data_IF_483062555050
#
_entry.id   IF_483062555050
#
_cell.length_a   1.000
_cell.length_b   1.000
_cell.length_c   1.000
_cell.angle_alpha   90.00
_cell.angle_beta   90.00
_cell.angle_gamma   90.00
#
_symmetry.space_group_name_H-M   'P 1'
#
loop_
_entity.id
_entity.type
_entity.pdbx_description
1 polymer ?
#
# COMPACT_ATOMS: atom_id res chain seq x y z
N UNK A 1 19.52 -33.94 12.26
CA UNK A 1 20.77 -32.74 12.17
C UNK A 1 19.87 -32.53 11.26
N UNK A 2 20.35 -31.19 10.39
CA UNK A 2 20.03 -30.88 9.21
C UNK A 2 21.58 -31.20 8.53
N UNK A 3 20.83 -32.07 6.53
CA UNK A 3 22.19 -32.51 5.66
C UNK A 3 22.22 -31.42 4.84
N UNK A 4 22.91 -30.08 5.19
CA UNK A 4 23.07 -28.95 3.85
C UNK A 4 23.50 -29.52 3.05
N UNK A 5 24.02 -30.80 2.42
CA UNK A 5 23.95 -31.17 1.01
C UNK A 5 22.62 -31.88 0.80
N UNK A 6 22.16 -32.65 1.37
CA UNK A 6 20.48 -33.15 0.98
C UNK A 6 19.97 -32.82 2.33
N UNK A 7 19.41 -31.49 2.07
CA UNK A 7 18.03 -31.42 3.01
C UNK A 7 16.60 -32.27 3.13
N UNK A 8 16.23 -32.72 1.85
CA UNK A 8 15.14 -33.26 1.19
C UNK A 8 14.26 -33.69 2.59
N UNK A 9 15.02 -35.11 3.02
CA UNK A 9 14.48 -35.75 4.00
C UNK A 9 14.00 -35.01 5.21
N UNK A 10 14.95 -33.97 5.40
CA UNK A 10 14.58 -32.89 6.66
C UNK A 10 13.15 -32.21 6.82
N UNK A 11 13.50 -32.02 5.45
CA UNK A 11 12.19 -30.78 5.42
C UNK A 11 10.97 -31.29 4.79
N UNK A 12 11.06 -32.86 4.77
CA UNK A 12 10.04 -33.34 3.88
C UNK A 12 8.20 -33.36 4.77
N UNK A 13 7.62 -32.87 4.19
CA UNK A 13 6.14 -32.69 4.88
C UNK A 13 6.06 -31.56 6.02
N UNK A 14 7.16 -31.29 6.37
CA UNK A 14 6.49 -29.68 6.17
C UNK A 14 5.22 -28.76 6.09
N UNK A 15 4.66 -28.17 6.04
CA UNK A 15 3.57 -27.17 5.66
C UNK A 15 4.11 -25.91 4.57
N UNK A 16 3.65 -26.23 3.81
CA UNK A 16 4.19 -24.79 2.92
C UNK A 16 3.52 -23.65 3.17
N UNK A 17 2.82 -23.08 4.47
CA UNK A 17 2.58 -21.98 4.41
C UNK A 17 3.12 -20.92 4.44
N UNK A 18 4.13 -21.07 3.89
CA UNK A 18 5.25 -19.31 4.24
C UNK A 18 6.46 -19.83 3.60
N UNK A 19 6.49 -20.60 2.24
CA UNK A 19 7.66 -20.34 1.58
C UNK A 19 7.36 -18.92 0.87
N UNK A 20 8.67 -18.66 0.86
CA UNK A 20 9.05 -17.37 -0.52
C UNK A 20 8.40 -17.51 -1.68
N UNK A 21 7.63 -17.06 -2.28
CA UNK A 21 6.74 -17.29 -3.44
C UNK A 21 6.07 -15.84 -3.99
N UNK A 22 5.77 -16.15 -5.06
CA UNK A 22 5.38 -14.80 -5.95
C UNK A 22 3.88 -14.47 -5.54
N UNK A 23 3.00 -15.25 -4.61
CA UNK A 23 1.97 -15.11 -4.42
C UNK A 23 0.94 -15.94 -4.82
N UNK A 24 -0.42 -16.11 -4.71
CA UNK A 24 -0.89 -17.04 -5.26
C UNK A 24 -2.39 -16.52 -6.31
N UNK A 25 -2.52 -16.89 -7.27
CA UNK A 25 -3.67 -16.11 -8.64
C UNK A 25 -4.30 -17.56 -8.78
N UNK A 26 -5.80 -17.24 -7.45
CA UNK A 26 -6.76 -18.02 -7.37
C UNK A 26 -6.39 -19.43 -6.77
N UNK A 27 -6.51 -20.58 -7.22
CA UNK A 27 -6.18 -22.06 -6.93
C UNK A 27 -4.54 -21.87 -7.57
N UNK A 28 -3.90 -21.70 -7.99
CA UNK A 28 -2.66 -21.44 -8.68
C UNK A 28 -1.61 -20.71 -7.65
N UNK A 29 -0.27 -21.40 -7.30
CA UNK A 29 0.40 -21.33 -6.31
C UNK A 29 1.05 -20.24 -7.42
N UNK A 30 2.26 -19.20 -7.01
CA UNK A 30 3.33 -18.54 -7.93
C UNK A 30 4.39 -19.47 -7.68
N UNK A 31 5.53 -18.85 -8.38
CA UNK A 31 6.81 -18.82 -8.65
C UNK A 31 7.60 -19.43 -7.06
N UNK A 32 7.96 -20.41 -6.47
CA UNK A 32 8.86 -20.31 -5.78
C UNK A 32 10.10 -19.54 -5.46
N UNK A 33 10.65 -18.55 -4.64
CA UNK A 33 11.73 -17.57 -4.58
C UNK A 33 12.58 -18.15 -4.02
N UNK A 34 12.31 -18.77 -3.02
CA UNK A 34 13.26 -19.49 -1.81
C UNK A 34 12.40 -21.05 -1.36
N UNK A 35 13.19 -22.39 -2.52
CA UNK A 35 12.89 -23.63 -1.92
C UNK A 35 12.62 -23.89 -0.47
N UNK A 36 11.97 -24.86 -0.30
CA UNK A 36 11.86 -25.31 1.06
C UNK A 36 12.75 -26.21 1.78
N UNK A 37 14.18 -26.53 0.59
CA UNK A 37 15.51 -27.35 1.05
C UNK A 37 16.36 -26.25 0.65
N UNK A 38 15.86 -24.57 1.13
CA UNK A 38 17.10 -23.48 1.08
C UNK A 38 17.76 -23.19 -0.31
N UNK A 39 18.51 -22.63 -0.18
CA UNK A 39 19.24 -21.88 -1.24
C UNK A 39 20.34 -21.98 -1.12
N UNK A 40 21.13 -22.97 -1.88
CA UNK A 40 22.27 -23.36 -1.62
C UNK A 40 23.60 -22.47 -1.99
N UNK A 41 24.56 -21.90 -1.10
CA UNK A 41 25.54 -20.85 -0.95
C UNK A 41 26.73 -21.87 -1.44
N UNK A 42 27.59 -22.05 -2.64
CA UNK A 42 28.48 -23.13 -2.96
C UNK A 42 29.96 -21.83 -3.35
N UNK A 43 31.00 -22.63 -2.85
CA UNK A 43 32.19 -21.93 -3.08
C UNK A 43 32.97 -23.16 -4.26
N UNK A 44 34.20 -22.57 -4.62
CA UNK A 44 34.83 -23.44 -6.02
C UNK A 44 35.81 -24.71 -4.79
N UNK A 45 35.51 -25.49 -5.18
CA UNK A 45 35.99 -26.94 -4.42
C UNK A 45 37.56 -26.77 -4.09
N UNK A 46 38.48 -26.37 -3.00
CA UNK A 46 39.76 -26.19 -2.98
C UNK A 46 40.81 -27.93 -3.15
N UNK A 47 40.23 -28.65 -3.40
CA UNK A 47 40.35 -29.76 -3.41
C UNK A 47 40.48 -30.64 -4.90
N UNK A 48 39.91 -29.57 -5.93
CA UNK A 48 39.27 -30.51 -7.06
C UNK A 48 38.42 -29.73 -8.11
N UNK A 49 38.50 -29.99 -9.29
CA UNK A 49 37.16 -29.08 -9.87
C UNK A 49 35.96 -28.62 -9.17
N UNK A 50 35.45 -28.44 -9.98
CA UNK A 50 33.39 -28.10 -9.50
C UNK A 50 33.57 -26.89 -8.44
N UNK A 51 32.09 -26.69 -7.65
CA UNK A 51 32.19 -26.08 -6.30
C UNK A 51 31.53 -27.25 -5.32
N UNK A 52 31.70 -26.92 -4.03
CA UNK A 52 31.46 -27.21 -3.21
C UNK A 52 29.99 -26.95 -2.28
N UNK A 53 29.15 -27.10 -2.01
CA UNK A 53 28.25 -26.03 -0.92
C UNK A 53 28.52 -26.01 0.56
N UNK A 54 28.46 -24.69 0.74
CA UNK A 54 29.48 -24.55 1.83
C UNK A 54 28.24 -24.63 3.32
N UNK A 55 27.03 -24.04 2.77
CA UNK A 55 25.67 -23.25 3.46
C UNK A 55 25.10 -23.48 2.75
N UNK A 56 23.35 -23.41 3.56
CA UNK A 56 22.47 -23.08 2.76
C UNK A 56 21.79 -22.47 3.64
N UNK A 57 20.60 -20.98 2.78
CA UNK A 57 20.10 -20.01 3.55
C UNK A 57 18.29 -19.90 3.51
N UNK A 58 17.60 -20.42 4.62
CA UNK A 58 16.31 -20.66 4.43
C UNK A 58 15.40 -19.27 4.81
N UNK A 59 14.43 -19.38 4.57
CA UNK A 59 13.31 -18.16 4.65
C UNK A 59 12.13 -18.96 4.87
N UNK A 60 11.39 -18.40 5.86
CA UNK A 60 10.01 -18.68 6.17
C UNK A 60 9.48 -17.46 6.64
N UNK A 61 8.09 -17.17 5.88
CA UNK A 61 7.21 -16.01 6.07
C UNK A 61 5.71 -16.97 7.36
N UNK A 62 5.49 -16.17 8.14
CA UNK A 62 4.29 -16.73 9.08
C UNK A 62 3.86 -15.25 9.22
N UNK A 63 2.65 -15.89 9.96
CA UNK A 63 1.88 -14.99 10.67
C UNK A 63 2.33 -15.34 12.71
N UNK A 64 1.48 -14.16 12.81
CA UNK A 64 2.02 -13.89 14.22
C UNK A 64 1.15 -14.89 15.36
N UNK A 65 0.69 -15.59 14.28
CA UNK A 65 -0.40 -16.87 14.76
C UNK A 65 -1.45 -16.64 15.48
N UNK A 66 -2.62 -16.14 14.86
CA UNK A 66 -3.82 -15.09 14.99
C UNK A 66 -4.45 -15.31 16.23
N UNK A 67 -5.23 -15.08 17.17
CA UNK A 67 -5.96 -15.21 18.02
C UNK A 67 -7.07 -16.03 17.20
N UNK A 68 -8.26 -16.82 17.80
CA UNK A 68 -8.93 -17.51 17.24
C UNK A 68 -10.20 -16.39 16.45
N UNK A 69 -10.56 -15.39 16.82
CA UNK A 69 -11.36 -14.52 16.55
C UNK A 69 -10.92 -13.44 15.26
N UNK A 70 -9.34 -13.83 15.26
CA UNK A 70 -8.66 -12.78 13.80
C UNK A 70 -8.69 -13.84 12.80
N UNK A 71 -8.23 -15.09 13.41
CA UNK A 71 -8.70 -16.58 12.00
C UNK A 71 -10.11 -16.50 11.46
N UNK A 72 -11.07 -16.27 12.22
CA UNK A 72 -12.49 -16.36 12.03
C UNK A 72 -13.11 -14.80 10.69
N UNK A 73 -12.14 -13.91 11.37
CA UNK A 73 -12.17 -12.92 10.59
C UNK A 73 -11.73 -12.83 9.01
N UNK A 74 -10.92 -13.40 8.63
CA UNK A 74 -9.35 -14.32 7.37
C UNK A 74 -10.40 -15.36 6.80
N UNK A 75 -11.85 -15.94 7.32
CA UNK A 75 -12.95 -16.92 7.01
C UNK A 75 -11.89 -18.36 7.21
N UNK A 76 -10.67 -18.27 7.70
CA UNK A 76 -10.44 -19.57 7.60
C UNK A 76 -10.73 -20.34 8.86
N UNK A 77 -11.09 -21.43 8.73
CA UNK A 77 -11.82 -22.83 9.51
C UNK A 77 -10.87 -23.28 10.33
N UNK A 78 -11.16 -23.58 11.41
CA UNK A 78 -10.53 -24.29 12.49
C UNK A 78 -9.88 -25.69 12.33
N UNK A 79 -8.35 -25.73 12.28
CA UNK A 79 -7.53 -26.55 11.77
C UNK A 79 -7.05 -26.37 10.55
N UNK A 80 -7.70 -25.09 9.47
CA UNK A 80 -6.68 -25.27 7.89
C UNK A 80 -5.18 -24.18 8.72
N UNK A 81 -4.23 -24.18 7.32
CA UNK A 81 -3.35 -23.77 7.49
C UNK A 81 -3.39 -22.28 7.52
N UNK A 82 -2.43 -21.66 8.02
CA UNK A 82 -2.99 -20.12 8.08
C UNK A 82 -2.07 -19.59 7.03
N UNK A 83 -2.68 -18.26 6.49
CA UNK A 83 -1.80 -17.89 5.05
C UNK A 83 -1.21 -16.47 5.34
N UNK A 84 -0.11 -16.16 5.79
CA UNK A 84 0.70 -15.52 6.20
C UNK A 84 0.44 -13.91 5.14
N UNK A 85 0.68 -13.98 4.19
CA UNK A 85 -0.70 -13.04 3.22
C UNK A 85 -2.13 -12.52 3.00
N UNK A 86 -2.53 -13.19 4.09
CA UNK A 86 -3.94 -12.49 3.76
C UNK A 86 -4.13 -13.25 5.70
N UNK A 87 -3.22 -11.76 6.18
CA UNK A 87 -3.65 -11.33 7.61
C UNK A 87 -4.37 -10.10 7.94
N UNK A 88 -5.50 -10.64 8.95
CA UNK A 88 -6.55 -9.35 9.12
C UNK A 88 -5.89 -8.37 10.36
N UNK A 89 -4.70 -8.61 10.97
CA UNK A 89 -3.96 -7.45 11.78
C UNK A 89 -2.94 -7.00 10.65
N UNK A 90 -2.64 -7.86 10.10
CA UNK A 90 -1.60 -7.19 9.43
C UNK A 90 -0.17 -6.90 9.86
N UNK A 91 0.46 -8.05 10.46
CA UNK A 91 1.54 -8.70 11.14
C UNK A 91 2.32 -10.02 9.78
N UNK A 92 3.12 -9.73 10.01
CA UNK A 92 3.60 -10.70 8.78
C UNK A 92 5.14 -11.08 9.63
N UNK A 93 5.88 -11.86 10.01
CA UNK A 93 7.10 -12.11 10.48
C UNK A 93 7.67 -13.22 9.59
N UNK A 94 9.08 -12.36 9.37
CA UNK A 94 9.78 -13.06 8.20
C UNK A 94 10.76 -13.98 9.23
N UNK A 95 10.85 -14.83 9.39
CA UNK A 95 12.43 -15.60 9.74
C UNK A 95 13.45 -16.11 8.59
N UNK A 96 14.57 -15.51 8.90
CA UNK A 96 16.01 -16.13 7.78
C UNK A 96 16.35 -16.67 8.51
N UNK A 97 17.39 -18.26 8.13
CA UNK A 97 18.05 -18.72 8.43
C UNK A 97 19.66 -19.08 7.77
N UNK A 98 20.50 -18.60 8.30
CA UNK A 98 21.95 -19.23 7.95
C UNK A 98 21.86 -20.83 8.40
N UNK A 99 22.53 -21.76 7.56
CA UNK A 99 23.24 -22.93 8.20
C UNK A 99 24.66 -23.09 7.29
N UNK A 100 25.25 -23.21 8.29
CA UNK A 100 26.77 -23.39 7.08
C UNK A 100 27.17 -24.91 8.63
N UNK A 101 28.28 -25.23 7.60
CA UNK A 101 29.06 -26.88 8.03
C UNK A 101 29.92 -26.35 8.70
N UNK A 102 30.23 -26.96 10.07
CA UNK A 102 30.98 -26.55 10.69
C UNK A 102 32.27 -27.71 11.23
N UNK A 103 33.55 -27.60 11.18
CA UNK A 103 34.55 -28.54 11.18
C UNK A 103 33.69 -29.52 12.29
N UNK A 104 33.85 -31.01 11.62
CA UNK A 104 33.57 -32.41 12.13
C UNK A 104 34.37 -32.38 13.38
N UNK A 105 34.00 -31.81 14.55
CA UNK A 105 34.96 -32.69 15.90
C UNK A 105 34.51 -34.22 16.67
N UNK A 106 34.95 -34.88 16.16
CA UNK A 106 34.48 -36.38 16.20
C UNK A 106 34.94 -37.35 17.60
N UNK A 107 35.50 -36.31 18.49
CA UNK A 107 35.75 -36.77 20.33
C UNK A 107 34.48 -36.87 21.13
N UNK A 108 34.34 -37.69 21.40
CA UNK A 108 33.35 -38.52 22.19
C UNK A 108 31.53 -38.12 21.79
N UNK A 109 31.16 -38.90 20.89
CA UNK A 109 30.17 -39.40 20.04
C UNK A 109 29.13 -38.33 20.20
N UNK A 110 29.22 -37.26 20.56
CA UNK A 110 28.17 -35.80 19.93
C UNK A 110 28.97 -35.06 19.01
N UNK A 111 28.16 -35.22 17.51
CA UNK A 111 28.67 -34.60 16.78
C UNK A 111 28.11 -33.04 16.60
N UNK A 112 28.66 -32.56 16.26
CA UNK A 112 28.09 -30.54 16.11
C UNK A 112 29.03 -30.56 14.40
N UNK A 113 27.56 -30.42 14.03
CA UNK A 113 27.42 -30.61 12.44
C UNK A 113 27.60 -29.19 11.71
N UNK A 114 26.78 -28.18 12.27
CA UNK A 114 26.28 -26.66 11.66
C UNK A 114 26.72 -25.52 12.86
N UNK A 115 26.78 -24.68 12.07
CA UNK A 115 26.87 -23.45 13.19
C UNK A 115 25.71 -22.31 12.21
N UNK A 116 24.52 -22.21 12.91
CA UNK A 116 23.26 -21.60 13.03
C UNK A 116 23.49 -20.01 12.89
N UNK A 117 22.45 -19.04 12.06
CA UNK A 117 22.33 -17.85 12.76
C UNK A 117 20.73 -17.30 12.26
N UNK A 118 20.08 -17.18 12.85
CA UNK A 118 18.40 -16.72 12.54
C UNK A 118 18.76 -15.65 13.06
N UNK A 119 18.07 -14.51 12.31
CA UNK A 119 17.08 -13.42 12.19
C UNK A 119 15.66 -13.20 11.79
N UNK A 120 15.53 -12.95 12.96
CA UNK A 120 13.95 -12.64 13.12
C UNK A 120 13.25 -10.99 13.09
N UNK A 121 12.35 -10.98 11.67
CA UNK A 121 11.98 -9.85 11.74
C UNK A 121 10.28 -9.50 11.45
N UNK A 122 9.26 -8.37 12.46
CA UNK A 122 8.30 -8.81 12.31
C UNK A 122 8.11 -7.01 11.61
N UNK A 123 6.95 -6.92 10.71
CA UNK A 123 6.80 -6.45 9.90
C UNK A 123 5.13 -6.02 9.75
N UNK A 124 4.36 -4.87 9.73
CA UNK A 124 2.93 -4.59 10.03
C UNK A 124 2.62 -3.69 8.57
N UNK A 125 1.61 -4.37 8.20
CA UNK A 125 1.12 -3.57 6.78
C UNK A 125 0.43 -2.15 7.03
N UNK A 126 0.90 -1.18 6.43
CA UNK A 126 0.92 0.52 6.84
C UNK A 126 -1.07 0.13 6.30
N UNK A 127 -1.94 1.03 7.74
CA UNK A 127 -3.14 0.84 7.19
C UNK A 127 -3.79 2.44 7.46
N UNK A 128 -2.50 3.44 7.60
CA UNK A 128 -3.13 4.79 7.28
C UNK A 128 -3.74 5.21 6.85
N UNK A 129 -3.84 4.68 5.52
CA UNK A 129 -4.50 5.37 4.62
C UNK A 129 -5.59 4.58 3.54
N UNK A 130 -6.97 3.34 5.15
CA UNK A 130 -7.33 2.23 4.50
C UNK A 130 -8.52 3.53 4.44
N UNK A 131 -8.94 4.48 3.56
CA UNK A 131 -9.94 5.06 3.73
C UNK A 131 -11.49 4.42 3.54
N UNK A 132 -12.28 4.54 3.65
CA UNK A 132 -14.09 3.95 3.49
C UNK A 132 -14.60 5.21 2.78
N UNK A 133 -14.01 5.97 1.92
CA UNK A 133 -14.46 6.52 0.39
C UNK A 133 -13.86 6.72 -0.62
N UNK A 134 -14.33 6.76 -1.82
CA UNK A 134 -13.62 6.87 -3.37
C UNK A 134 -12.89 8.58 -3.38
N UNK A 135 -13.56 9.26 -2.30
CA UNK A 135 -12.79 10.95 -2.35
C UNK A 135 -12.63 11.34 -0.95
N UNK A 136 -11.60 11.69 -0.57
CA UNK A 136 -11.49 11.75 0.77
C UNK A 136 -10.62 13.23 0.76
N UNK A 137 -11.44 14.34 1.57
CA UNK A 137 -10.59 15.66 1.56
C UNK A 137 -10.47 15.62 2.55
N UNK A 138 -9.62 16.25 3.19
CA UNK A 138 -8.91 16.62 4.72
C UNK A 138 -8.22 17.71 4.80
N UNK A 139 -8.66 18.75 5.66
CA UNK A 139 -8.42 19.79 5.95
C UNK A 139 -9.55 20.88 7.12
N UNK A 140 -9.30 21.81 7.85
CA UNK A 140 -10.28 22.17 8.74
C UNK A 140 -10.92 23.02 8.17
N UNK A 141 -10.53 23.13 6.59
CA UNK A 141 -11.68 24.55 5.55
C UNK A 141 -11.48 23.87 4.10
N UNK A 142 -12.16 23.33 3.32
CA UNK A 142 -12.33 23.11 2.33
C UNK A 142 -13.05 23.81 1.03
N UNK A 143 -11.67 24.59 0.45
CA UNK A 143 -12.10 25.47 -0.90
C UNK A 143 -12.76 24.77 -2.25
N UNK A 144 -12.88 25.38 -3.48
CA UNK A 144 -13.12 25.02 -4.41
C UNK A 144 -11.56 25.69 -5.20
N UNK A 145 -11.33 24.81 -6.08
CA UNK A 145 -10.02 24.87 -6.77
C UNK A 145 -10.08 26.17 -7.99
N UNK A 146 -11.34 25.69 -8.54
CA UNK A 146 -11.70 27.28 -9.43
C UNK A 146 -12.98 27.60 -9.07
N UNK A 147 -14.06 28.01 -9.87
CA UNK A 147 -15.07 29.14 -9.65
C UNK A 147 -16.28 28.52 -8.41
N UNK A 148 -16.25 27.64 -8.42
CA UNK A 148 -16.67 26.52 -8.02
C UNK A 148 -16.41 24.55 -7.55
N UNK A 149 -17.25 24.52 -6.68
CA UNK A 149 -15.95 22.89 -6.19
C UNK A 149 -17.19 22.05 -6.84
N UNK A 150 -18.60 21.87 -7.29
CA UNK A 150 -19.47 21.15 -8.36
C UNK A 150 -19.43 22.12 -9.49
N UNK A 151 -18.78 22.12 -10.91
CA UNK A 151 -19.47 22.24 -11.94
C UNK A 151 -20.75 21.12 -12.72
N UNK A 152 -21.25 21.36 -13.31
CA UNK A 152 -22.63 20.73 -14.01
C UNK A 152 -23.21 19.33 -13.36
N UNK A 153 -24.06 18.55 -13.65
CA UNK A 153 -24.55 17.71 -13.30
C UNK A 153 -24.44 16.37 -13.70
N UNK A 154 -23.60 16.04 -14.80
CA UNK A 154 -22.64 14.87 -15.06
C UNK A 154 -21.74 14.08 -14.18
N UNK A 155 -21.90 14.34 -12.57
CA UNK A 155 -20.70 12.86 -12.40
C UNK A 155 -21.57 12.13 -11.38
N UNK A 156 -20.95 11.59 -10.88
CA UNK A 156 -21.43 10.11 -10.17
C UNK A 156 -19.93 9.80 -8.83
N UNK A 157 -20.08 10.31 -7.43
CA UNK A 157 -19.48 9.71 -6.34
C UNK A 157 -20.08 8.57 -5.82
N UNK A 158 -19.65 7.44 -5.90
CA UNK A 158 -19.78 5.94 -5.65
C UNK A 158 -19.26 5.56 -4.55
N UNK A 159 -19.64 5.42 -2.85
CA UNK A 159 -19.04 4.75 -2.02
C UNK A 159 -19.32 3.13 -2.30
N UNK A 160 -20.46 2.99 -2.63
CA UNK A 160 -21.23 2.01 -2.35
C UNK A 160 -21.96 1.67 -1.21
N UNK A 161 -22.06 0.89 -0.91
CA UNK A 161 -23.51 0.15 0.54
C UNK A 161 -22.24 0.62 1.67
N UNK A 162 -20.98 0.03 1.72
CA UNK A 162 -20.21 0.24 2.82
C UNK A 162 -19.63 1.19 3.38
N UNK A 163 -18.84 2.38 2.48
CA UNK A 163 -18.60 3.14 2.32
C UNK A 163 -19.39 5.10 2.26
N UNK A 164 -18.53 5.94 2.60
CA UNK A 164 -19.36 7.33 2.30
C UNK A 164 -18.95 7.31 1.13
N UNK A 165 -19.94 8.03 0.20
CA UNK A 165 -19.51 9.02 -1.59
C UNK A 165 -18.01 9.98 -0.90
N UNK A 166 -17.88 10.58 -0.49
CA UNK A 166 -17.33 11.53 -0.17
C UNK A 166 -17.11 11.43 1.60
N UNK A 167 -15.98 11.53 2.05
CA UNK A 167 -15.23 11.13 3.30
C UNK A 167 -14.65 13.00 3.34
N UNK A 168 -14.53 13.26 4.87
CA UNK A 168 -13.89 14.57 5.58
C UNK A 168 -12.98 14.34 6.45
N UNK A 169 -11.77 14.53 6.51
CA UNK A 169 -10.83 14.57 7.43
C UNK A 169 -10.90 16.38 7.87
N UNK A 170 -11.28 16.19 9.53
CA UNK A 170 -10.65 17.84 10.05
C UNK A 170 -9.91 17.44 11.30
N UNK A 171 -8.63 17.89 10.68
CA UNK A 171 -7.29 18.00 11.73
C UNK A 171 -7.80 19.06 12.93
N UNK A 172 -9.11 20.25 13.30
CA UNK A 172 -9.15 20.89 14.00
C UNK A 172 -11.05 20.64 14.65
N UNK A 173 -11.26 19.84 15.39
CA UNK A 173 -12.31 19.24 15.78
C UNK A 173 -12.56 20.01 16.95
N UNK A 174 -12.36 21.66 16.87
CA UNK A 174 -12.96 22.61 17.77
C UNK A 174 -13.59 23.59 17.10
N UNK A 175 -14.01 23.61 15.77
CA UNK A 175 -14.31 24.53 14.67
C UNK A 175 -15.50 24.27 14.25
N UNK A 176 -16.21 22.79 14.38
CA UNK A 176 -16.93 22.16 13.31
C UNK A 176 -16.28 21.52 12.29
N UNK A 177 -17.52 20.93 11.56
CA UNK A 177 -16.78 19.77 10.19
C UNK A 177 -17.21 20.69 8.55
N UNK A 178 -15.71 20.11 8.28
CA UNK A 178 -15.58 20.79 6.89
C UNK A 178 -16.98 20.18 5.73
N UNK A 179 -17.49 18.89 6.17
CA UNK A 179 -18.46 18.62 5.55
C UNK A 179 -19.49 20.09 4.80
N UNK A 180 -20.11 20.82 5.79
CA UNK A 180 -21.08 21.68 5.43
C UNK A 180 -20.83 22.70 4.19
N UNK A 181 -19.11 22.94 3.95
CA UNK A 181 -18.64 23.20 3.25
C UNK A 181 -18.47 22.60 1.74
N UNK A 182 -18.50 21.33 1.89
CA UNK A 182 -19.05 20.58 1.02
C UNK A 182 -20.52 20.25 -0.03
N UNK A 183 -21.33 20.30 0.98
CA UNK A 183 -22.81 20.32 0.90
C UNK A 183 -23.30 21.47 0.65
N UNK A 184 -23.15 22.92 1.22
CA UNK A 184 -23.45 23.85 0.62
C UNK A 184 -23.14 24.20 -1.26
N UNK A 185 -21.91 23.66 -1.19
CA UNK A 185 -21.87 24.02 -3.09
C UNK A 185 -22.19 22.86 -4.09
N UNK A 186 -23.47 21.96 -3.55
CA UNK A 186 -24.03 21.22 -3.97
C UNK A 186 -25.72 21.86 -4.32
N UNK A 187 -26.08 21.44 -5.89
CA UNK A 187 -27.35 22.01 -5.65
C UNK A 187 -27.96 20.62 -5.49
N UNK A 188 -29.99 20.40 -5.21
CA UNK A 188 -30.65 19.38 -5.14
C UNK A 188 -30.10 18.40 -6.44
N UNK A 189 -30.19 18.48 -7.38
CA UNK A 189 -29.35 17.92 -8.53
C UNK A 189 -28.14 17.03 -8.67
N UNK A 190 -27.54 17.56 -7.99
CA UNK A 190 -26.47 17.68 -7.70
C UNK A 190 -26.08 16.53 -6.11
N UNK A 191 -26.43 16.59 -5.28
CA UNK A 191 -26.59 15.63 -4.06
C UNK A 191 -27.08 14.04 -4.20
N UNK A 192 -27.67 14.02 -5.37
CA UNK A 192 -27.67 12.54 -5.67
C UNK A 192 -26.72 12.11 -6.64
N UNK A 193 -26.04 12.89 -6.81
CA UNK A 193 -24.90 12.15 -7.50
C UNK A 193 -23.84 11.94 -6.90
N UNK A 194 -24.10 11.91 -5.09
CA UNK A 194 -22.47 11.45 -4.34
C UNK A 194 -23.81 10.40 -3.44
N UNK A 195 -23.10 9.12 -3.70
CA UNK A 195 -24.14 7.99 -3.38
C UNK A 195 -22.99 7.19 -2.21
N UNK A 196 -23.83 6.52 -1.57
CA UNK A 196 -22.87 5.71 -0.39
C UNK A 196 -24.20 5.48 0.93
N UNK A 197 -23.01 5.08 1.82
CA UNK A 197 -23.47 5.24 3.41
C UNK A 197 -24.00 6.70 3.31
N UNK A 198 -25.11 7.06 4.86
CA UNK A 198 -25.19 8.07 5.38
C UNK A 198 -26.42 9.06 4.23
N UNK A 199 -26.96 8.25 3.62
CA UNK A 199 -28.17 9.18 2.99
C UNK A 199 -27.55 9.89 1.70
N UNK A 200 -28.43 11.43 1.15
CA UNK A 200 -28.57 11.75 0.17
C UNK A 200 -27.91 13.05 0.84
N UNK A 201 -27.27 14.12 0.14
CA UNK A 201 -25.95 13.60 -0.57
C UNK A 201 -25.37 12.25 0.49
N UNK A 202 -24.01 11.80 0.12
CA UNK A 202 -23.48 10.98 1.20
C UNK A 202 -21.86 11.89 1.28
N UNK A 203 -22.31 12.21 2.25
CA UNK A 203 -20.77 12.65 2.88
C UNK A 203 -20.69 12.71 3.89
N UNK A 204 -20.06 12.20 4.67
CA UNK A 204 -19.51 12.61 6.15
C UNK A 204 -18.14 12.67 6.85
N UNK A 205 -17.76 13.40 7.98
CA UNK A 205 -16.92 13.45 9.06
C UNK A 205 -16.79 12.24 9.50
N UNK A 206 -15.57 11.78 9.12
CA UNK A 206 -14.70 10.60 9.58
C UNK A 206 -13.74 10.55 10.46
N UNK A 207 -13.15 11.77 11.30
CA UNK A 207 -12.19 11.89 11.64
C UNK A 207 -12.04 11.51 13.28
N UNK A 208 -13.08 11.14 14.08
CA UNK A 208 -13.77 10.66 15.24
C UNK A 208 -13.92 9.14 14.76
N UNK A 209 -13.95 8.59 13.95
CA UNK A 209 -13.62 7.58 13.56
C UNK A 209 -12.49 6.53 13.32
N UNK A 210 -11.43 7.53 12.80
CA UNK A 210 -10.08 6.98 12.61
C UNK A 210 -9.10 6.39 14.19
N UNK A 211 -8.90 5.56 13.79
CA UNK A 211 -8.09 4.70 14.89
C UNK A 211 -7.09 3.70 14.33
N UNK A 212 -6.31 3.64 15.36
CA UNK A 212 -5.09 3.15 15.56
C UNK A 212 -4.04 4.22 14.28
N UNK A 213 -3.52 3.24 13.60
CA UNK A 213 -2.64 3.84 12.43
C UNK A 213 -3.57 4.94 11.78
N UNK A 214 -4.59 5.03 11.34
CA UNK A 214 -5.22 5.91 11.02
C UNK A 214 -5.37 7.24 11.35
N UNK A 215 -4.75 7.59 12.77
CA UNK A 215 -4.56 9.01 13.70
C UNK A 215 -3.41 9.93 13.39
N UNK A 216 -2.57 8.75 12.56
CA UNK A 216 -1.50 9.61 12.27
C UNK A 216 -1.94 10.22 10.89
N UNK A 217 -2.81 10.05 10.21
CA UNK A 217 -3.49 11.27 9.41
C UNK A 217 -3.78 12.73 9.72
N UNK A 218 -4.11 12.63 11.33
CA UNK A 218 -3.84 13.93 12.05
C UNK A 218 -2.71 14.77 12.09
N UNK A 219 -1.77 13.75 11.78
CA UNK A 219 -0.57 14.34 12.01
C UNK A 219 0.13 15.15 10.85
N UNK A 220 0.29 16.26 10.71
CA UNK A 220 0.70 17.28 9.73
C UNK A 220 2.27 16.66 8.93
N UNK A 221 3.06 16.28 10.43
CA UNK A 221 4.62 15.76 10.21
C UNK A 221 4.95 14.49 9.75
N UNK A 222 3.81 13.74 9.91
CA UNK A 222 3.75 12.31 9.36
C UNK A 222 3.16 12.23 8.13
N UNK A 223 2.36 13.03 6.98
CA UNK A 223 2.00 13.29 6.35
C UNK A 223 2.82 13.48 5.18
N UNK A 224 3.96 14.76 5.05
CA UNK A 224 4.66 15.26 5.20
C UNK A 224 6.03 14.71 4.92
N UNK A 225 6.50 13.67 6.04
CA UNK A 225 7.56 12.96 5.97
C UNK A 225 7.06 11.60 5.13
N UNK A 226 6.03 11.15 5.14
CA UNK A 226 5.89 9.92 4.12
C UNK A 226 5.90 10.59 2.57
N UNK A 227 5.31 11.76 2.15
CA UNK A 227 5.57 11.66 1.21
C UNK A 227 6.97 12.65 0.77
N UNK A 228 7.58 13.12 1.71
CA UNK A 228 8.88 13.66 1.11
C UNK A 228 10.19 12.65 1.13
N UNK A 229 9.76 12.19 2.32
CA UNK A 229 11.00 10.68 2.64
C UNK A 229 11.02 9.81 2.14
N UNK A 230 9.58 8.89 2.37
CA UNK A 230 9.39 7.37 2.14
C UNK A 230 8.54 7.43 1.41
N UNK A 231 8.05 7.67 0.20
CA UNK A 231 7.37 7.43 -1.17
C UNK A 231 8.52 7.45 -2.18
N UNK A 232 9.13 8.85 -2.35
CA UNK A 232 10.39 8.45 -3.10
C UNK A 232 11.48 7.45 -3.16
N UNK A 233 11.60 6.84 -1.81
CA UNK A 233 12.21 5.66 -1.72
C UNK A 233 11.98 4.48 -2.64
N UNK A 234 10.64 4.16 -2.69
CA UNK A 234 10.11 2.73 -2.62
C UNK A 234 9.31 3.11 -4.17
N UNK A 235 8.88 4.61 -5.03
CA UNK A 235 8.35 4.35 -6.15
C UNK A 235 9.13 3.72 -7.39
N UNK A 236 8.37 3.34 -8.03
CA UNK A 236 8.61 2.94 -9.55
C UNK A 236 9.45 4.04 -10.27
N UNK A 237 8.60 5.13 -10.17
CA UNK A 237 9.04 6.76 -11.17
C UNK A 237 9.13 7.60 -10.22
N UNK A 238 10.23 8.13 -10.11
CA UNK A 238 10.48 9.77 -9.28
C UNK A 238 10.35 10.72 -10.41
N UNK A 239 9.57 11.73 -10.30
CA UNK A 239 9.63 13.12 -11.38
C UNK A 239 9.72 14.01 -10.36
N UNK A 240 11.09 14.88 -10.70
CA UNK A 240 11.08 16.32 -10.06
C UNK A 240 10.83 17.19 -10.88
N UNK A 241 10.20 18.17 -9.98
CA UNK A 241 9.85 19.73 -10.45
C UNK A 241 8.59 19.44 -10.93
N UNK A 242 7.86 20.54 -12.05
CA UNK A 242 6.25 20.24 -12.45
C UNK A 242 6.38 19.70 -13.74
N UNK A 243 5.37 18.36 -13.85
CA UNK A 243 5.48 17.93 -14.73
C UNK A 243 3.99 17.87 -15.65
N UNK A 244 4.24 18.13 -17.13
CA UNK A 244 3.17 18.25 -18.26
C UNK A 244 2.75 16.55 -18.97
N UNK A 245 2.22 16.00 -18.51
CA UNK A 245 1.54 15.02 -18.98
C UNK A 245 0.38 15.10 -20.35
N UNK A 246 0.87 14.17 -21.53
CA UNK A 246 -0.55 14.42 -22.55
C UNK A 246 -0.69 12.35 -22.49
N UNK A 247 -1.70 12.14 -23.11
CA UNK A 247 -2.21 10.97 -23.01
C UNK A 247 -0.92 10.01 -24.77
N UNK A 248 -0.65 10.50 -25.39
CA UNK A 248 0.30 10.23 -26.27
C UNK A 248 1.79 10.39 -25.98
N UNK A 249 2.02 10.91 -24.97
CA UNK A 249 3.54 11.58 -24.80
C UNK A 249 3.69 11.35 -22.91
N UNK A 250 2.85 10.31 -22.27
CA UNK A 250 3.09 10.63 -21.02
C UNK A 250 4.48 9.02 -20.73
N UNK A 251 4.67 9.32 -19.60
CA UNK A 251 5.58 7.87 -18.92
C UNK A 251 4.54 7.07 -18.95
N UNK A 252 4.96 5.85 -18.46
CA UNK A 252 4.63 4.52 -18.09
C UNK A 252 4.16 4.30 -16.71
N UNK A 253 3.07 4.75 -16.17
CA UNK A 253 2.72 4.94 -15.04
C UNK A 253 1.81 3.49 -14.50
N UNK A 254 1.60 2.45 -15.03
CA UNK A 254 1.38 1.49 -14.67
C UNK A 254 0.00 0.44 -15.48
N UNK A 255 -0.91 -0.28 -15.41
CA UNK A 255 -1.97 -0.69 -15.24
C UNK A 255 -2.64 -1.50 -14.34
N UNK A 256 -3.55 -1.41 -14.26
CA UNK A 256 -4.67 -2.22 -13.05
C UNK A 256 -6.27 -2.32 -14.01
N UNK A 257 -6.77 -3.55 -14.10
CA UNK A 257 -7.86 -4.30 -14.36
C UNK A 257 -8.61 -3.98 -13.02
N UNK A 258 -9.89 -3.42 -12.92
CA UNK A 258 -10.30 -3.45 -11.79
C UNK A 258 -11.53 -4.54 -11.90
N UNK A 259 -11.96 -5.30 -12.80
CA UNK A 259 -12.75 -6.38 -12.86
C UNK A 259 -11.52 -7.86 -12.56
N UNK A 260 -10.76 -7.60 -12.67
CA UNK A 260 -9.55 -8.84 -12.65
C UNK A 260 -9.30 -9.08 -11.40
N UNK A 261 -9.12 -10.24 -10.30
CA UNK A 261 -7.89 -10.52 -8.64
C UNK A 261 -6.57 -9.53 -9.31
N UNK A 262 -6.40 -8.86 -7.74
CA UNK A 262 -5.31 -8.04 -7.69
C UNK A 262 -4.12 -8.72 -7.66
N UNK A 263 -3.82 -10.08 -7.67
CA UNK A 263 -2.83 -11.02 -7.99
C UNK A 263 -3.15 -11.55 -9.79
N UNK A 264 -3.82 -10.76 -10.50
CA UNK A 264 -4.05 -11.40 -11.77
C UNK A 264 -2.50 -11.08 -12.19
N UNK A 265 -1.61 -11.71 -13.09
CA UNK A 265 -0.29 -11.26 -13.67
C UNK A 265 -0.72 -10.49 -14.85
N UNK A 266 -1.57 -9.92 -15.50
CA UNK A 266 -1.22 -8.69 -16.19
C UNK A 266 -1.49 -7.68 -15.46
N UNK A 267 -1.79 -7.57 -14.25
CA UNK A 267 -1.72 -6.65 -13.33
C UNK A 267 -0.29 -5.99 -13.21
N UNK A 268 0.22 -5.01 -13.56
CA UNK A 268 1.34 -4.26 -13.78
C UNK A 268 0.93 -2.76 -13.07
N UNK A 269 0.63 -2.57 -11.57
CA UNK A 269 0.28 -1.33 -10.87
C UNK A 269 1.84 -0.59 -10.89
N UNK A 270 1.64 0.69 -10.77
CA UNK A 270 3.05 1.02 -10.61
C UNK A 270 3.22 2.59 -9.22
N UNK A 271 4.47 2.72 -8.73
CA UNK A 271 4.17 3.69 -7.68
C UNK A 271 4.32 4.44 -8.79
N UNK A 272 4.15 6.04 -8.65
CA UNK A 272 4.50 7.22 -9.55
C UNK A 272 4.51 8.36 -8.43
N UNK A 273 5.82 8.87 -8.06
CA UNK A 273 6.21 9.96 -7.65
C UNK A 273 5.94 11.53 -8.38
N UNK A 274 5.78 12.28 -8.14
CA UNK A 274 5.59 13.68 -8.66
C UNK A 274 5.61 14.43 -7.67
N UNK A 275 7.23 15.41 -7.31
CA UNK A 275 7.60 16.62 -6.54
C UNK A 275 7.49 17.41 -7.43
N UNK A 276 5.90 17.93 -7.62
CA UNK A 276 5.73 19.50 -7.71
C UNK A 276 4.10 19.52 -8.42
N UNK A 277 3.72 20.37 -9.18
CA UNK A 277 2.94 20.40 -9.65
C UNK A 277 2.81 19.30 -11.11
N UNK A 278 1.49 18.31 -11.38
CA UNK A 278 1.30 17.62 -12.45
C UNK A 278 0.21 18.14 -13.08
N UNK A 279 0.29 18.39 -14.67
CA UNK A 279 -0.90 18.44 -15.44
C UNK A 279 -0.82 17.42 -16.31
N UNK A 280 -2.27 16.93 -16.21
CA UNK A 280 -2.44 15.84 -17.32
C UNK A 280 -3.31 16.34 -18.28
N UNK A 281 -3.44 16.25 -19.78
CA UNK A 281 -3.90 16.50 -20.99
C UNK A 281 -4.11 15.11 -21.86
N UNK A 282 -5.09 15.26 -22.50
CA UNK A 282 -5.45 14.11 -23.32
C UNK A 282 -6.36 12.90 -22.68
N UNK A 283 -6.00 11.52 -23.25
CA UNK A 283 -6.86 10.42 -22.91
C UNK A 283 -5.58 9.69 -22.29
N UNK A 284 -5.54 10.20 -20.68
CA UNK A 284 -4.32 9.54 -19.89
C UNK A 284 -5.38 8.38 -19.03
N UNK A 285 -4.19 7.58 -19.04
CA UNK A 285 -4.53 6.38 -18.27
C UNK A 285 -3.61 5.51 -18.11
N UNK A 286 -4.34 5.05 -16.57
CA UNK A 286 -2.82 4.51 -15.57
C UNK A 286 -3.31 3.38 -14.34
N UNK A 287 -2.43 3.02 -13.53
CA UNK A 287 -2.91 2.25 -12.66
C UNK A 287 -2.25 1.71 -11.83
N UNK A 288 -2.44 2.37 -10.05
CA UNK A 288 -1.58 1.62 -8.82
C UNK A 288 -1.66 2.65 -7.88
N UNK A 289 -0.17 3.45 -7.52
CA UNK A 289 -0.62 4.56 -6.23
C UNK A 289 0.24 5.73 -7.04
N UNK A 290 -0.46 6.83 -7.32
CA UNK A 290 0.28 8.16 -8.21
C UNK A 290 0.37 8.98 -6.87
N UNK A 291 1.20 9.97 -6.71
CA UNK A 291 1.20 11.00 -5.49
C UNK A 291 1.86 12.44 -5.89
N UNK A 292 1.25 13.36 -5.61
CA UNK A 292 1.80 14.52 -6.24
C UNK A 292 1.82 15.07 -4.93
N UNK A 293 2.75 16.34 -4.74
CA UNK A 293 3.22 16.92 -3.45
C UNK A 293 2.60 18.70 -4.13
N UNK A 294 2.32 18.94 -5.30
CA UNK A 294 2.24 20.12 -5.82
C UNK A 294 0.49 20.42 -6.22
N UNK A 295 0.20 20.91 -7.06
CA UNK A 295 -1.37 20.67 -7.90
C UNK A 295 -1.48 19.71 -8.82
N UNK A 296 -2.54 19.09 -8.70
CA UNK A 296 -3.26 18.05 -9.88
C UNK A 296 -4.14 18.79 -10.64
N UNK A 297 -3.61 19.03 -11.88
CA UNK A 297 -4.84 19.57 -12.42
C UNK A 297 -4.50 19.39 -14.26
N UNK A 298 -5.16 19.98 -15.52
CA UNK A 298 -5.69 19.19 -16.62
C UNK A 298 -6.73 19.94 -17.75
N UNK A 299 -6.47 18.77 -18.62
CA UNK A 299 -8.08 19.15 -19.46
C UNK A 299 -7.72 17.74 -20.44
N UNK A 300 -9.28 17.07 -20.65
CA UNK A 300 -9.01 16.22 -21.48
C UNK A 300 -10.03 14.92 -20.88
N UNK A 301 -9.41 13.40 -20.62
CA UNK A 301 -9.80 12.51 -19.84
C UNK A 301 -8.83 11.80 -19.33
N UNK A 302 -8.88 11.48 -18.19
CA UNK A 302 -8.50 10.71 -17.17
C UNK A 302 -8.80 9.09 -16.93
N UNK A 303 -8.19 8.46 -17.07
CA UNK A 303 -8.84 7.55 -16.55
C UNK A 303 -7.96 6.74 -15.31
N UNK A 304 -8.12 6.34 -14.10
CA UNK A 304 -7.08 5.92 -13.16
C UNK A 304 -7.56 4.74 -12.42
N UNK A 305 -6.97 3.57 -12.50
CA UNK A 305 -7.53 2.69 -11.85
C UNK A 305 -6.35 2.29 -10.33
N UNK A 306 -6.96 2.55 -9.01
CA UNK A 306 -5.92 3.00 -7.86
C UNK A 306 -5.75 4.07 -6.66
N UNK A 307 -5.10 4.24 -6.65
CA UNK A 307 -4.92 5.70 -5.74
C UNK A 307 -4.04 6.40 -6.14
N UNK A 308 -4.60 8.04 -5.94
CA UNK A 308 -4.19 9.53 -6.39
C UNK A 308 -3.77 9.96 -4.80
N UNK A 309 -2.55 10.26 -4.52
CA UNK A 309 -2.73 11.50 -3.44
C UNK A 309 -1.95 12.60 -3.60
N UNK A 310 -2.60 13.52 -2.87
CA UNK A 310 -2.48 15.20 -3.68
C UNK A 310 -1.91 15.66 -2.29
N UNK A 311 -0.83 15.52 -1.59
CA UNK A 311 -0.41 15.76 -0.39
C UNK A 311 1.05 16.97 -0.47
N UNK A 312 0.47 18.16 -0.26
CA UNK A 312 1.56 19.26 0.10
C UNK A 312 0.91 20.63 -0.14
N UNK A 313 0.58 20.61 -1.68
CA UNK A 313 0.00 22.51 -2.05
C UNK A 313 -1.96 21.69 -2.20
N UNK A 314 -2.10 20.22 -1.89
CA UNK A 314 -3.23 20.01 -1.78
C UNK A 314 -4.37 20.58 -2.64
N UNK A 315 -3.93 20.65 -3.68
CA UNK A 315 -5.19 21.58 -4.96
C UNK A 315 -5.11 20.22 -5.95
N UNK A 316 -6.67 20.25 -6.51
CA UNK A 316 -7.09 19.84 -6.98
C UNK A 316 -7.67 20.28 -8.39
N UNK A 317 -7.94 20.27 -9.84
CA UNK A 317 -8.69 21.14 -10.83
C UNK A 317 -8.87 20.24 -11.46
N UNK A 318 -9.88 19.66 -11.79
CA UNK A 318 -10.75 18.65 -12.62
C UNK A 318 -11.95 19.53 -13.75
N UNK A 319 -12.01 20.94 -13.51
CA UNK A 319 -12.91 21.94 -14.13
C UNK A 319 -12.65 21.45 -16.06
N UNK A 320 -11.44 21.49 -15.97
CA UNK A 320 -11.39 21.31 -17.79
C UNK A 320 -11.34 19.30 -18.10
N UNK A 321 -11.84 18.26 -17.38
CA UNK A 321 -11.71 16.78 -17.36
C UNK A 321 -12.97 16.61 -17.05
N UNK A 322 -12.58 15.50 -17.70
CA UNK A 322 -13.56 13.36 -17.55
C UNK A 322 -12.74 13.01 -16.51
N UNK A 323 -13.43 12.76 -15.64
CA UNK A 323 -12.26 12.03 -14.82
C UNK A 323 -12.65 10.56 -14.44
N UNK A 324 -12.40 9.37 -14.31
CA UNK A 324 -13.11 8.32 -14.29
C UNK A 324 -11.90 7.75 -13.23
N UNK A 325 -12.08 7.61 -11.91
CA UNK A 325 -11.30 6.77 -10.66
C UNK A 325 -11.78 5.99 -10.47
N UNK A 326 -11.08 4.63 -10.39
CA UNK A 326 -12.16 3.56 -9.65
C UNK A 326 -10.53 3.35 -8.47
N UNK A 327 -11.27 3.55 -7.51
CA UNK A 327 -10.38 3.53 -6.44
C UNK A 327 -10.20 4.67 -5.39
N UNK A 328 -9.37 5.25 -5.07
CA UNK A 328 -9.48 6.39 -4.38
C UNK A 328 -8.73 7.89 -4.36
N UNK A 329 -9.51 8.80 -3.97
CA UNK A 329 -7.95 10.41 -4.53
C UNK A 329 -8.31 10.91 -2.73
N UNK A 330 -7.04 10.86 -2.38
CA UNK A 330 -6.82 11.43 -1.08
C UNK A 330 -5.98 13.18 -1.00
N UNK A 331 -6.78 14.18 -1.00
CA UNK A 331 -6.26 15.52 -0.84
C UNK A 331 -6.11 16.36 0.21
N UNK A 332 -5.36 16.77 0.53
CA UNK A 332 -4.81 17.55 1.94
C UNK A 332 -3.18 18.64 1.56
N UNK A 333 -3.88 19.72 2.22
CA UNK A 333 -2.60 20.95 2.06
C UNK A 333 -1.85 20.75 3.47
N UNK A 334 -0.59 20.21 3.28
CA UNK A 334 0.58 20.30 4.27
C UNK A 334 1.32 20.54 4.11
N UNK A 335 2.06 21.65 4.56
CA UNK A 335 3.37 23.00 4.03
C UNK A 335 3.59 22.96 5.61
N UNK A 336 5.20 23.59 5.45
CA UNK A 336 6.02 24.18 6.22
C UNK A 336 5.29 25.78 6.46
N UNK A 337 5.29 26.45 7.60
CA UNK A 337 5.10 27.64 7.56
C UNK A 337 6.35 28.76 7.55
N UNK A 338 6.37 30.21 7.74
CA UNK A 338 7.17 30.89 7.40
C UNK A 338 8.38 30.39 8.52
N UNK A 339 8.29 30.01 9.85
CA UNK A 339 9.08 29.38 10.58
C UNK A 339 9.73 27.99 10.19
N UNK A 340 9.18 27.02 9.28
CA UNK A 340 9.54 25.62 8.81
C UNK A 340 8.82 24.49 9.97
N UNK A 341 7.27 25.21 10.29
CA UNK A 341 6.82 24.31 11.24
C UNK A 341 6.01 23.59 10.55
N UNK A 342 5.53 22.57 10.20
CA UNK A 342 4.54 21.96 9.62
C UNK A 342 3.19 21.80 9.96
N UNK A 343 2.43 22.18 9.20
CA UNK A 343 0.45 23.06 9.30
C UNK A 343 -0.33 22.60 8.64
N UNK A 344 -1.41 22.11 8.69
CA UNK A 344 -2.38 21.63 7.74
C UNK A 344 -2.63 23.24 7.42
N UNK A 345 -2.92 23.15 5.85
CA UNK A 345 -3.61 24.25 5.34
C UNK A 345 -4.73 24.16 4.70
N UNK A 346 -5.67 24.77 3.88
CA UNK A 346 -6.43 24.55 3.04
C UNK A 346 -6.55 24.10 1.72
N UNK A 347 -6.77 22.77 1.84
CA UNK A 347 -6.85 21.92 0.67
C UNK A 347 -7.55 22.78 -0.73
N UNK A 348 -7.58 22.52 -1.48
CA UNK A 348 -8.56 23.32 -2.89
C UNK A 348 -9.02 21.69 -3.52
N UNK A 349 -10.58 21.64 -4.30
CA UNK A 349 -11.21 20.72 -4.68
C UNK A 349 -11.99 21.17 -5.47
N UNK A 350 -11.94 21.13 -7.39
CA UNK A 350 -12.69 21.21 -7.80
C UNK A 350 -13.09 20.07 -8.86
N UNK A 351 -14.35 19.46 -9.27
CA UNK A 351 -14.43 18.61 -10.58
C UNK A 351 -15.67 19.08 -11.07
N UNK A 352 -15.26 18.80 -12.64
CA UNK A 352 -16.84 18.95 -13.78
C UNK A 352 -16.83 17.58 -14.45
N UNK A 353 -17.18 17.79 -15.75
CA UNK A 353 -17.55 17.16 -16.58
C UNK A 353 -18.38 16.16 -16.32
N UNK A 354 -17.87 14.99 -17.35
CA UNK A 354 -18.44 13.34 -17.46
C UNK A 354 -17.71 13.39 -16.26
N UNK A 355 -17.48 13.36 -14.89
CA UNK A 355 -16.66 12.53 -13.95
C UNK A 355 -17.39 11.44 -12.96
N UNK A 356 -16.68 10.72 -12.27
CA UNK A 356 -17.02 9.30 -12.22
C UNK A 356 -15.92 9.21 -10.93
N UNK A 357 -15.82 8.55 -9.49
CA UNK A 357 -15.44 7.91 -8.69
C UNK A 357 -16.20 6.41 -7.95
N UNK A 358 -15.36 5.76 -8.07
CA UNK A 358 -15.86 4.71 -7.41
C UNK A 358 -15.33 3.62 -6.47
N UNK A 359 -15.61 3.75 -5.47
CA UNK A 359 -15.05 1.94 -4.70
C UNK A 359 -14.80 1.05 -5.23
N UNK A 360 -13.60 0.10 -5.42
CA UNK A 360 -13.50 -1.35 -6.22
C UNK A 360 -12.38 -2.15 -4.82
N UNK A 361 -13.55 -3.30 -4.38
CA UNK A 361 -12.21 -3.75 -2.97
C UNK A 361 -10.91 -4.41 -4.15
N UNK A 362 -10.84 -4.53 -5.20
CA UNK A 362 -9.30 -5.37 -5.76
C UNK A 362 -8.50 -4.08 -5.54
N UNK A 363 -9.07 -2.60 -6.22
CA UNK A 363 -8.02 -1.59 -6.19
C UNK A 363 -7.51 -1.38 -4.40
N UNK A 364 -8.46 -1.43 -3.47
CA UNK A 364 -8.38 -1.51 -2.10
C UNK A 364 -7.37 -2.74 -1.78
N UNK A 365 -7.45 -4.09 -2.24
CA UNK A 365 -6.43 -5.06 -2.14
C UNK A 365 -4.92 -4.60 -2.85
N UNK A 366 -5.08 -4.18 -3.57
CA UNK A 366 -3.97 -3.32 -4.57
C UNK A 366 -2.77 -2.53 -4.03
N UNK A 367 -4.06 -1.87 -3.19
CA UNK A 367 -3.54 -0.48 -2.43
C UNK A 367 -2.38 -1.37 -1.49
N UNK A 368 -2.83 -1.75 -0.39
CA UNK A 368 -2.43 -2.69 0.80
C UNK A 368 -0.84 -3.68 0.63
N UNK A 369 -0.97 -3.80 -0.74
CA UNK A 369 0.34 -4.31 -1.43
C UNK A 369 1.48 -3.32 -1.36
N UNK A 370 0.81 -2.32 -2.14
CA UNK A 370 1.94 -1.10 -2.80
C UNK A 370 2.49 -0.17 -1.88
N UNK A 371 2.11 -0.26 -0.61
CA UNK A 371 2.92 0.79 0.20
C UNK A 371 3.78 -0.09 1.29
N UNK A 372 4.89 -0.19 1.29
CA UNK A 372 6.02 -1.20 2.16
C UNK A 372 5.44 -0.92 3.43
N UNK A 373 5.38 -2.91 3.76
CA UNK A 373 5.41 -3.03 5.39
C UNK A 373 6.20 -2.36 6.15
N UNK A 374 5.68 -1.80 7.19
CA UNK A 374 6.93 -0.91 8.48
C UNK A 374 7.43 -2.43 9.52
N UNK A 375 8.79 -2.48 9.12
CA UNK A 375 9.53 -3.17 10.11
C UNK A 375 9.43 -2.87 11.65
N UNK A 376 8.61 -3.40 12.33
CA UNK A 376 8.03 -3.36 13.51
C UNK A 376 9.38 -3.49 14.95
N UNK A 377 9.94 -5.09 14.69
CA UNK A 377 11.06 -5.62 15.48
C UNK A 377 11.78 -6.59 14.84
N UNK A 378 13.17 -6.19 15.04
CA UNK A 378 14.20 -7.41 14.69
C UNK A 378 15.10 -8.00 15.54
N UNK A 379 15.13 -8.99 15.71
CA UNK A 379 16.12 -9.53 16.83
C UNK A 379 16.85 -10.82 15.43
N UNK A 380 18.32 -10.76 16.63
CA UNK A 380 19.03 -11.79 16.17
C UNK A 380 19.28 -13.20 16.97
N UNK A 381 19.46 -14.30 16.84
CA UNK A 381 19.64 -15.09 17.57
C UNK A 381 20.88 -15.99 16.87
N UNK A 382 21.94 -15.91 17.45
CA UNK A 382 23.20 -16.79 17.27
C UNK A 382 23.57 -17.28 18.39
N UNK A 383 23.73 -18.81 18.05
CA UNK A 383 24.41 -19.94 18.76
C UNK A 383 25.76 -19.14 19.41
N UNK A 384 25.20 -18.96 21.23
CA UNK A 384 26.07 -18.54 22.04
C UNK A 384 27.20 -20.17 22.79
N UNK A 385 28.20 -19.91 21.62
CA UNK A 385 29.43 -20.49 22.60
C UNK A 385 29.79 -20.76 21.04
N UNK A 386 31.34 -19.51 21.45
CA UNK A 386 32.79 -19.60 21.30
C UNK A 386 33.40 -20.69 21.20
N UNK A 387 34.09 -20.74 20.59
CA UNK A 387 34.68 -22.53 19.96
C UNK A 387 35.87 -22.75 21.29
#
# INVERSE_FOLDING_TARGET
SLDILNPASTVFGLPDDGILNTGKNGAVDGTVLIPITGVALSSPNPYGSGNIITSRYFVKVTDNNGEASERAAEGVGAGQPDDPFVDADGIIVVRSMGVAGTIRETRGGKVRANSISVYEMRYRQNKTFSFDSPLVLQGDSIVPSAPSMFDGASFAIDGGLANYGIATIDPNLANGTPVSQITSQLSQAQERKITGRGGTPSVADITTTLTGEGLNLLNAAYLWNFTQHEVPIFADGVYQGNQSWSGNSQPYVGFFDPAKEATDPVQNPKITYVNGDLSLSGGFNGGGFLVVTGALSGGGSITWNGLIFVIGKGDVNFSGMNVAITGGLYVVNVQPDATGVLQFGTPKYTMAGNSQFLVNGNTTKMMITLIPSKQTSFRKVTGMTDP
#
